data_IF_145556487536
#
_entry.id   IF_145556487536
#
_cell.length_a   1.000
_cell.length_b   1.000
_cell.length_c   1.000
_cell.angle_alpha   90.00
_cell.angle_beta   90.00
_cell.angle_gamma   90.00
#
_symmetry.space_group_name_H-M   'P 1'
#
loop_
_entity.id
_entity.type
_entity.pdbx_description
1 polymer ?
#
# COMPACT_ATOMS: atom_id res chain seq x y z
N UNK A 1 -16.53 -4.34 -72.78
CA UNK A 1 -16.03 -4.76 -71.99
C UNK A 1 -15.20 -4.68 -71.58
N UNK A 2 -13.60 -4.24 -72.21
CA UNK A 2 -12.23 -3.92 -71.74
C UNK A 2 -12.50 -2.82 -70.40
N UNK A 3 -13.43 -2.64 -70.40
CA UNK A 3 -13.26 -0.98 -69.06
C UNK A 3 -14.00 -1.38 -67.85
N UNK A 4 -14.80 -2.74 -68.18
CA UNK A 4 -14.92 -3.45 -66.76
C UNK A 4 -14.28 -4.63 -66.85
N UNK A 5 -13.49 -4.83 -67.17
CA UNK A 5 -12.47 -5.77 -66.67
C UNK A 5 -11.40 -5.29 -65.95
N UNK A 6 -10.59 -3.81 -66.43
CA UNK A 6 -10.17 -3.43 -65.64
C UNK A 6 -10.82 -2.66 -64.25
N UNK A 7 -12.00 -2.36 -64.48
CA UNK A 7 -12.43 -1.86 -63.08
C UNK A 7 -12.38 -3.18 -62.16
N UNK A 8 -13.00 -4.15 -62.83
CA UNK A 8 -12.90 -5.32 -61.31
C UNK A 8 -11.44 -5.87 -61.17
N UNK A 9 -10.57 -5.48 -62.01
CA UNK A 9 -8.56 -5.71 -61.55
C UNK A 9 -8.62 -4.70 -60.49
N UNK A 10 -8.95 -3.97 -60.55
CA UNK A 10 -8.60 -2.86 -59.58
C UNK A 10 -9.20 -2.54 -58.01
N UNK A 11 -10.10 -3.55 -57.92
CA UNK A 11 -11.30 -3.78 -56.58
C UNK A 11 -10.07 -4.76 -55.93
N UNK A 12 -9.44 -5.66 -56.36
CA UNK A 12 -8.66 -6.81 -55.63
C UNK A 12 -7.22 -5.94 -55.08
N UNK A 13 -7.14 -5.19 -56.25
CA UNK A 13 -5.73 -4.14 -56.15
C UNK A 13 -5.45 -3.20 -55.04
N UNK A 14 -7.02 -2.95 -54.67
CA UNK A 14 -7.06 -1.72 -53.31
C UNK A 14 -7.33 -2.46 -52.63
N UNK A 15 -8.23 -3.09 -52.45
CA UNK A 15 -8.41 -4.05 -51.59
C UNK A 15 -7.25 -5.07 -51.32
N UNK A 16 -5.99 -4.60 -51.85
CA UNK A 16 -4.44 -6.09 -51.74
C UNK A 16 -3.87 -4.36 -51.05
N UNK A 17 -4.00 -3.28 -51.52
CA UNK A 17 -3.16 -2.16 -50.72
C UNK A 17 -4.11 -1.51 -49.84
N UNK A 18 -5.04 -1.74 -49.55
CA UNK A 18 -5.52 -1.23 -48.26
C UNK A 18 -5.39 -2.30 -47.00
N UNK A 19 -5.32 -3.77 -47.48
CA UNK A 19 -5.13 -4.49 -46.53
C UNK A 19 -3.42 -4.88 -46.49
N UNK A 20 -2.36 -4.11 -46.94
CA UNK A 20 -1.38 -4.17 -47.05
C UNK A 20 -0.57 -2.91 -45.90
N UNK A 21 -2.01 -1.93 -46.36
CA UNK A 21 -1.78 -0.56 -45.59
C UNK A 21 -2.44 -0.79 -44.28
N UNK A 22 -3.33 -1.32 -43.62
CA UNK A 22 -3.26 -2.27 -42.79
C UNK A 22 -3.00 -3.04 -41.85
N UNK A 23 -1.94 -4.09 -42.50
CA UNK A 23 -0.82 -4.89 -42.55
C UNK A 23 0.61 -4.50 -41.97
N UNK A 24 0.54 -2.94 -42.46
CA UNK A 24 1.91 -2.49 -42.18
C UNK A 24 1.92 -1.55 -41.10
N UNK A 25 0.20 -1.41 -40.64
CA UNK A 25 -0.18 -0.72 -39.46
C UNK A 25 -0.37 -1.66 -38.22
N UNK A 26 -0.79 -2.65 -38.75
CA UNK A 26 -0.77 -4.00 -37.64
C UNK A 26 0.58 -4.55 -37.45
N UNK A 27 1.43 -3.82 -37.59
CA UNK A 27 2.94 -4.29 -37.36
C UNK A 27 3.52 -4.28 -36.15
N UNK A 28 2.72 -5.51 -35.24
CA UNK A 28 3.25 -5.73 -33.96
C UNK A 28 4.48 -4.97 -33.51
N UNK A 29 5.66 -5.15 -34.12
CA UNK A 29 6.82 -5.23 -33.22
C UNK A 29 6.70 -3.39 -34.03
N UNK A 30 6.39 -2.72 -34.49
CA UNK A 30 6.10 -1.50 -34.52
C UNK A 30 5.15 -1.25 -33.50
N UNK A 31 4.08 -1.32 -33.19
CA UNK A 31 3.34 -1.25 -31.63
C UNK A 31 4.06 -1.38 -30.69
N UNK A 32 4.99 -2.72 -30.69
CA UNK A 32 5.69 -2.54 -29.28
C UNK A 32 6.74 -1.63 -29.46
N UNK A 33 7.65 -1.29 -30.02
CA UNK A 33 8.39 -0.21 -30.04
C UNK A 33 8.42 0.69 -29.74
N UNK A 34 6.94 1.34 -29.91
CA UNK A 34 5.96 2.49 -29.78
C UNK A 34 5.81 2.35 -27.96
N UNK A 35 5.58 1.34 -27.64
CA UNK A 35 5.03 1.04 -26.16
C UNK A 35 6.27 1.08 -25.15
N UNK A 36 7.39 0.72 -26.08
CA UNK A 36 8.80 0.41 -25.40
C UNK A 36 9.57 1.94 -25.25
N UNK A 37 9.29 2.92 -26.13
CA UNK A 37 9.43 4.18 -26.22
C UNK A 37 8.64 5.24 -25.37
N UNK A 38 7.63 4.89 -24.90
CA UNK A 38 6.75 5.72 -24.37
C UNK A 38 6.61 5.24 -22.71
N UNK A 39 6.66 4.00 -22.88
CA UNK A 39 6.49 3.16 -21.14
C UNK A 39 7.99 2.64 -20.53
N UNK A 40 9.05 2.68 -21.18
CA UNK A 40 10.24 1.88 -20.96
C UNK A 40 10.13 0.54 -20.83
N UNK A 41 8.90 -0.49 -20.99
CA UNK A 41 8.80 -1.57 -21.19
C UNK A 41 9.15 -2.08 -22.23
N UNK A 42 9.74 -3.08 -22.32
CA UNK A 42 10.60 -4.07 -22.59
C UNK A 42 8.92 -5.67 -23.19
N UNK A 43 8.34 -5.62 -24.07
CA UNK A 43 7.22 -6.40 -24.36
C UNK A 43 7.96 -7.58 -25.22
N UNK A 44 7.91 -8.87 -24.99
CA UNK A 44 8.29 -10.07 -25.75
C UNK A 44 7.14 -11.12 -25.92
N UNK A 45 6.30 -11.06 -26.83
CA UNK A 45 5.51 -12.25 -27.13
C UNK A 45 6.37 -13.40 -27.80
N UNK A 46 5.99 -14.71 -26.78
CA UNK A 46 6.55 -15.94 -26.61
C UNK A 46 6.19 -17.03 -28.01
N UNK A 47 5.31 -16.50 -28.78
CA UNK A 47 4.34 -17.13 -29.85
C UNK A 47 4.22 -16.52 -31.06
N UNK A 48 3.66 -17.06 -32.03
CA UNK A 48 3.28 -16.46 -33.34
C UNK A 48 2.05 -15.71 -32.89
N UNK A 49 1.39 -15.42 -31.59
CA UNK A 49 0.05 -15.66 -31.73
C UNK A 49 -0.62 -16.01 -32.32
N UNK A 50 -2.33 -16.01 -31.67
CA UNK A 50 -3.31 -16.49 -32.38
C UNK A 50 -4.48 -15.24 -32.61
N UNK A 51 -4.58 -15.24 -33.83
CA UNK A 51 -5.48 -13.94 -34.60
C UNK A 51 -6.96 -15.00 -34.66
N UNK A 52 -8.29 -14.43 -34.44
CA UNK A 52 -9.10 -14.89 -34.98
C UNK A 52 -9.71 -13.46 -35.47
N UNK A 53 -10.48 -13.84 -37.12
CA UNK A 53 -11.21 -12.79 -37.17
C UNK A 53 -12.77 -12.25 -37.61
N UNK A 54 -12.99 -13.97 -37.09
CA UNK A 54 -14.87 -14.15 -37.31
C UNK A 54 -15.83 -14.93 -35.66
N UNK A 55 -16.43 -14.34 -34.92
CA UNK A 55 -17.12 -13.26 -35.28
C UNK A 55 -16.68 -12.04 -35.50
N UNK A 56 -15.58 -11.77 -34.34
CA UNK A 56 -14.93 -10.88 -34.20
C UNK A 56 -13.27 -10.78 -34.38
N UNK A 57 -12.68 -9.47 -33.97
CA UNK A 57 -11.13 -9.57 -34.00
C UNK A 57 -10.20 -9.71 -32.49
N UNK A 58 -10.31 -11.38 -32.48
CA UNK A 58 -9.30 -11.32 -31.23
C UNK A 58 -8.58 -11.66 -31.74
N UNK A 59 -7.26 -11.80 -30.75
CA UNK A 59 -5.78 -11.73 -30.57
C UNK A 59 -5.33 -12.16 -29.12
N UNK A 60 -4.58 -13.50 -28.98
CA UNK A 60 -4.34 -14.32 -27.73
C UNK A 60 -2.69 -14.40 -28.41
N UNK A 61 -2.22 -14.10 -27.05
CA UNK A 61 -0.47 -14.49 -26.82
C UNK A 61 -0.22 -14.87 -25.56
N UNK A 62 1.11 -15.37 -25.59
CA UNK A 62 2.18 -15.60 -23.86
C UNK A 62 2.99 -14.31 -23.99
N UNK A 63 2.82 -13.60 -23.09
CA UNK A 63 3.64 -12.14 -23.03
C UNK A 63 4.58 -12.61 -21.63
N UNK A 64 5.48 -12.01 -22.08
CA UNK A 64 6.46 -11.29 -20.76
C UNK A 64 6.63 -9.71 -20.84
N UNK A 65 6.81 -9.23 -19.94
CA UNK A 65 7.38 -7.55 -20.02
C UNK A 65 8.69 -7.61 -19.12
N UNK A 66 9.44 -6.30 -19.43
CA UNK A 66 10.49 -6.22 -18.54
C UNK A 66 10.73 -4.35 -18.18
N UNK A 67 10.50 -3.78 -16.94
CA UNK A 67 11.05 -2.36 -17.33
C UNK A 67 12.63 -2.49 -17.56
N UNK A 68 12.54 -1.37 -18.05
CA UNK A 68 14.29 -1.22 -18.48
C UNK A 68 14.46 -0.52 -16.96
N UNK A 69 13.88 0.88 -16.67
CA UNK A 69 14.47 2.06 -15.50
C UNK A 69 13.22 1.31 -14.52
N UNK A 70 11.88 0.91 -14.97
CA UNK A 70 10.92 -0.07 -13.75
C UNK A 70 11.08 -1.17 -13.45
N UNK A 71 11.26 -1.16 -11.81
CA UNK A 71 10.65 -2.62 -11.23
C UNK A 71 9.92 -3.14 -11.72
N UNK A 72 9.04 -3.20 -12.95
CA UNK A 72 8.24 -4.01 -13.47
C UNK A 72 9.03 -5.18 -13.97
N UNK A 73 8.37 -6.58 -14.14
CA UNK A 73 8.25 -7.96 -14.29
C UNK A 73 7.26 -8.69 -14.70
N UNK A 74 6.78 -8.80 -15.92
CA UNK A 74 5.36 -10.10 -16.02
C UNK A 74 6.06 -11.03 -16.58
N UNK A 75 5.51 -11.77 -15.81
CA UNK A 75 6.34 -13.36 -16.81
C UNK A 75 5.48 -14.53 -17.06
N UNK A 76 5.32 -14.27 -17.99
CA UNK A 76 4.23 -15.29 -18.81
C UNK A 76 2.81 -15.48 -19.01
N UNK A 77 2.75 -14.88 -19.13
CA UNK A 77 1.11 -13.78 -19.05
C UNK A 77 0.31 -13.80 -20.64
N UNK A 78 -0.84 -15.29 -20.22
CA UNK A 78 -1.90 -14.93 -21.19
C UNK A 78 -2.51 -13.22 -21.14
N UNK A 79 -2.81 -12.87 -22.35
CA UNK A 79 -3.25 -11.40 -22.91
C UNK A 79 -4.32 -12.08 -24.07
N UNK A 80 -5.48 -11.57 -23.94
CA UNK A 80 -6.45 -11.85 -24.46
C UNK A 80 -7.15 -9.94 -25.02
N UNK A 81 -6.86 -9.72 -26.49
CA UNK A 81 -7.41 -9.12 -26.91
C UNK A 81 -8.96 -9.19 -27.84
N UNK A 82 -10.52 -8.44 -27.30
CA UNK A 82 -11.16 -8.99 -28.46
C UNK A 82 -12.12 -7.20 -28.64
N UNK A 83 -12.37 -7.23 -29.64
CA UNK A 83 -12.73 -6.17 -30.56
C UNK A 83 -14.20 -6.34 -31.80
N UNK A 84 -15.12 -6.23 -31.51
CA UNK A 84 -16.50 -6.21 -32.18
C UNK A 84 -16.20 -5.47 -33.80
N UNK A 85 -16.77 -5.75 -34.67
CA UNK A 85 -16.23 -4.64 -35.82
C UNK A 85 -17.09 -3.77 -35.63
N UNK A 86 -18.27 -3.43 -35.26
CA UNK A 86 -18.93 -1.82 -34.56
C UNK A 86 -17.70 -1.02 -34.16
N UNK A 87 -18.05 0.28 -34.93
CA UNK A 87 -16.93 1.18 -34.73
C UNK A 87 -16.51 1.57 -33.50
N UNK A 88 -17.59 1.92 -32.65
CA UNK A 88 -17.92 2.59 -31.51
C UNK A 88 -17.45 1.16 -30.36
N UNK A 89 -18.03 0.07 -30.45
CA UNK A 89 -17.58 -0.91 -29.82
C UNK A 89 -16.22 -0.95 -28.50
N UNK A 90 -16.10 -1.30 -27.39
CA UNK A 90 -14.86 -1.46 -26.54
C UNK A 90 -13.83 -2.48 -26.94
N UNK A 91 -12.82 -1.54 -27.02
CA UNK A 91 -12.07 -2.92 -26.97
C UNK A 91 -12.03 -3.61 -25.82
N UNK A 92 -12.29 -4.64 -25.71
CA UNK A 92 -12.14 -5.78 -24.29
C UNK A 92 -10.89 -6.48 -24.58
N UNK A 93 -10.04 -6.70 -23.42
CA UNK A 93 -8.56 -6.80 -22.49
C UNK A 93 -8.83 -7.76 -21.29
N UNK A 94 -8.22 -8.79 -21.57
CA UNK A 94 -8.05 -10.40 -20.63
C UNK A 94 -6.41 -9.99 -20.33
N UNK A 95 -6.35 -10.51 -18.98
CA UNK A 95 -4.71 -10.52 -18.56
C UNK A 95 -4.76 -11.78 -17.47
N UNK A 96 -4.06 -12.80 -17.57
CA UNK A 96 -3.92 -13.77 -16.97
C UNK A 96 -2.35 -13.59 -16.41
N UNK A 97 -1.95 -13.87 -15.67
CA UNK A 97 -0.23 -13.40 -14.93
C UNK A 97 0.03 -14.53 -14.12
N UNK A 98 0.70 -15.75 -13.86
CA UNK A 98 1.32 -16.23 -12.66
C UNK A 98 1.63 -15.41 -11.68
N UNK A 99 2.70 -14.14 -12.04
CA UNK A 99 3.20 -13.27 -11.61
C UNK A 99 3.18 -11.87 -12.27
N UNK A 100 2.82 -10.79 -11.59
CA UNK A 100 3.16 -9.52 -11.91
C UNK A 100 4.10 -8.67 -10.65
N UNK A 101 5.33 -8.60 -10.71
CA UNK A 101 6.27 -7.81 -9.92
C UNK A 101 6.31 -6.43 -10.13
N UNK A 102 5.72 -5.78 -9.25
CA UNK A 102 6.09 -3.83 -9.32
C UNK A 102 7.36 -3.53 -8.29
N UNK A 103 7.85 -2.67 -7.97
CA UNK A 103 8.66 -2.03 -6.54
C UNK A 103 9.00 -3.33 -5.68
N UNK A 104 8.86 -4.33 -5.71
CA UNK A 104 9.51 -5.07 -4.91
C UNK A 104 8.33 -5.82 -4.38
N UNK A 105 7.22 -5.63 -4.30
CA UNK A 105 5.69 -6.42 -4.53
C UNK A 105 5.49 -7.34 -5.57
N UNK A 106 5.35 -8.48 -4.84
CA UNK A 106 4.98 -9.91 -5.90
C UNK A 106 3.40 -10.27 -5.96
N UNK A 107 2.24 -9.96 -7.13
CA UNK A 107 0.71 -10.22 -7.03
C UNK A 107 0.85 -11.14 -8.20
N UNK A 108 0.96 -12.50 -7.07
CA UNK A 108 0.74 -13.78 -7.62
C UNK A 108 -0.83 -13.82 -8.33
N UNK A 109 -0.87 -14.97 -9.19
CA UNK A 109 -2.28 -15.33 -9.99
C UNK A 109 -3.04 -14.27 -10.20
N UNK A 110 -2.49 -13.50 -10.89
CA UNK A 110 -2.83 -12.03 -11.23
C UNK A 110 -4.12 -12.04 -12.54
N UNK A 111 -5.23 -11.82 -12.41
CA UNK A 111 -6.11 -11.73 -13.50
C UNK A 111 -6.84 -10.47 -13.25
N UNK A 112 -6.83 -9.89 -14.89
CA UNK A 112 -7.45 -8.98 -15.12
C UNK A 112 -8.64 -8.69 -16.57
N UNK A 113 -9.98 -7.85 -16.32
CA UNK A 113 -10.65 -7.80 -17.18
C UNK A 113 -10.94 -6.86 -17.01
N UNK A 114 -10.74 -5.78 -18.33
CA UNK A 114 -10.50 -4.28 -18.56
C UNK A 114 -11.04 -4.01 -19.77
N UNK A 115 -12.12 -2.87 -19.90
CA UNK A 115 -12.63 -2.78 -21.44
C UNK A 115 -11.94 -0.93 -21.82
N UNK A 116 -11.50 -0.92 -22.52
CA UNK A 116 -11.01 0.46 -23.77
C UNK A 116 -12.19 1.05 -24.47
N UNK A 117 -12.82 2.29 -24.38
CA UNK A 117 -13.09 3.11 -25.03
C UNK A 117 -13.06 4.90 -24.42
N UNK A 118 -13.81 5.45 -25.37
CA UNK A 118 -13.26 6.96 -25.18
C UNK A 118 -12.42 7.27 -24.09
N UNK A 119 -11.05 6.92 -24.11
CA UNK A 119 -10.25 7.27 -23.67
C UNK A 119 -10.53 6.67 -22.08
N UNK A 120 -10.81 5.87 -21.65
CA UNK A 120 -11.29 5.23 -20.44
C UNK A 120 -10.81 4.10 -20.46
N UNK A 121 -10.13 3.32 -19.60
CA UNK A 121 -9.78 1.96 -19.22
C UNK A 121 -10.88 1.49 -18.45
N UNK A 122 -11.60 1.00 -18.19
CA UNK A 122 -12.40 0.33 -17.27
C UNK A 122 -11.80 -0.79 -16.67
N UNK A 123 -11.32 -1.28 -15.86
CA UNK A 123 -11.01 -2.35 -14.91
C UNK A 123 -12.61 -2.66 -14.22
N UNK A 124 -12.94 -3.63 -14.89
CA UNK A 124 -14.14 -4.26 -14.34
C UNK A 124 -13.64 -5.44 -13.34
N UNK A 125 -12.16 -5.84 -13.31
CA UNK A 125 -11.89 -6.65 -12.05
C UNK A 125 -10.47 -6.99 -12.40
N UNK A 126 -9.98 -6.74 -11.09
CA UNK A 126 -8.26 -7.36 -11.12
C UNK A 126 -8.48 -7.65 -9.85
N UNK A 127 -7.68 -9.23 -9.76
CA UNK A 127 -7.42 -10.32 -8.91
C UNK A 127 -6.38 -10.53 -8.76
N UNK A 128 -5.66 -10.66 -7.13
CA UNK A 128 -4.66 -11.18 -7.38
C UNK A 128 -4.14 -11.35 -5.63
N UNK A 129 -2.88 -12.77 -5.59
CA UNK A 129 -2.28 -12.73 -3.90
C UNK A 129 -1.48 -11.70 -3.99
N UNK A 130 -1.13 -11.19 -2.93
CA UNK A 130 -0.63 -10.22 -2.79
C UNK A 130 0.23 -10.58 -1.17
N UNK A 131 1.38 -11.38 -1.25
CA UNK A 131 2.13 -11.92 -0.19
C UNK A 131 1.32 -12.72 0.62
N UNK A 132 0.33 -12.48 1.59
CA UNK A 132 -0.13 -13.71 1.78
C UNK A 132 -1.54 -13.54 1.65
N UNK A 133 -2.29 -12.06 0.97
CA UNK A 133 -3.28 -11.91 1.12
C UNK A 133 -3.70 -11.81 -0.39
N UNK A 134 -4.79 -11.05 -0.21
CA UNK A 134 -6.03 -11.38 -1.55
C UNK A 134 -6.06 -9.84 -2.01
N UNK A 135 -6.68 -9.34 -3.10
CA UNK A 135 -6.84 -8.51 -3.23
C UNK A 135 -7.83 -8.47 -4.20
N UNK A 136 -9.02 -7.81 -4.36
CA UNK A 136 -10.22 -7.86 -5.83
C UNK A 136 -10.59 -5.86 -5.76
N UNK A 137 -10.63 -5.71 -7.37
CA UNK A 137 -10.14 -4.24 -7.08
C UNK A 137 -11.22 -4.27 -8.72
N UNK A 138 -11.38 -3.24 -8.87
CA UNK A 138 -11.81 -2.65 -9.99
C UNK A 138 -12.12 -1.12 -10.18
N UNK A 139 -11.79 -0.55 -11.36
CA UNK A 139 -11.29 1.05 -11.43
C UNK A 139 -11.39 1.43 -13.01
N UNK A 140 -11.29 2.81 -13.02
CA UNK A 140 -11.41 3.54 -14.28
C UNK A 140 -10.21 4.32 -14.07
N UNK A 141 -9.41 4.58 -15.36
CA UNK A 141 -7.89 5.52 -15.38
C UNK A 141 -8.45 5.65 -17.10
N UNK A 142 -8.66 7.15 -16.71
CA UNK A 142 -8.61 7.88 -18.02
C UNK A 142 -7.06 8.25 -18.48
N UNK A 143 -7.22 7.69 -19.57
CA UNK A 143 -5.83 8.68 -21.15
C UNK A 143 -5.88 9.79 -21.48
N UNK A 144 -7.06 10.26 -20.96
CA UNK A 144 -7.34 11.99 -21.28
C UNK A 144 -5.90 12.71 -20.87
N UNK A 145 -6.38 14.09 -20.92
CA UNK A 145 -5.34 15.01 -20.44
C UNK A 145 -5.65 15.36 -19.18
N UNK A 146 -6.63 14.49 -18.35
CA UNK A 146 -7.09 14.75 -16.86
C UNK A 146 -6.19 13.18 -16.37
N UNK A 147 -5.83 12.72 -16.82
CA UNK A 147 -5.09 11.61 -16.78
C UNK A 147 -5.19 10.84 -14.81
N UNK A 148 -7.04 10.69 -15.02
CA UNK A 148 -7.64 10.45 -13.55
C UNK A 148 -7.27 9.16 -13.47
N UNK A 149 -7.47 8.30 -12.15
CA UNK A 149 -7.63 6.97 -11.44
C UNK A 149 -8.79 6.88 -10.68
N UNK A 150 -9.22 5.93 -10.72
CA UNK A 150 -10.50 5.89 -9.22
C UNK A 150 -10.45 3.95 -9.72
N UNK A 151 -10.03 4.02 -8.22
CA UNK A 151 -10.22 2.77 -7.51
C UNK A 151 -10.91 2.19 -6.64
N UNK A 152 -11.77 1.52 -6.74
CA UNK A 152 -12.70 0.51 -5.66
C UNK A 152 -12.17 -1.28 -5.54
N UNK A 153 -12.39 -1.51 -4.33
CA UNK A 153 -11.97 -2.93 -4.11
C UNK A 153 -12.32 -3.04 -2.44
N UNK A 154 -11.71 -4.33 -2.10
CA UNK A 154 -11.12 -5.17 -0.56
C UNK A 154 -9.78 -5.62 -1.38
N UNK A 155 -9.28 -5.71 0.38
CA UNK A 155 -8.22 -6.65 0.02
C UNK A 155 -8.40 -7.19 1.68
N UNK A 156 -7.98 -8.87 1.78
CA UNK A 156 -7.81 -9.04 2.74
C UNK A 156 -6.18 -10.12 3.44
N UNK A 157 -6.24 -9.99 4.40
CA UNK A 157 -5.31 -10.47 4.80
C UNK A 157 -3.68 -9.91 4.47
N UNK A 158 -3.01 -8.91 4.29
CA UNK A 158 -1.94 -8.22 4.27
C UNK A 158 -1.01 -8.22 5.29
N UNK A 159 -0.23 -8.48 4.95
CA UNK A 159 1.11 -8.15 5.80
C UNK A 159 1.80 -7.00 5.94
N UNK A 160 1.37 -6.10 6.46
CA UNK A 160 1.60 -4.95 6.63
C UNK A 160 3.49 -4.38 6.56
N UNK A 161 3.48 -5.07 7.46
CA UNK A 161 5.77 -5.52 7.59
C UNK A 161 6.09 -6.08 6.46
N UNK A 162 5.55 -6.76 5.62
CA UNK A 162 6.36 -7.44 4.36
C UNK A 162 6.50 -6.59 3.37
N UNK A 163 4.78 -6.04 3.08
CA UNK A 163 4.86 -4.69 2.59
C UNK A 163 6.25 -3.83 2.61
N UNK A 164 6.13 -3.25 3.67
CA UNK A 164 7.36 -2.44 4.51
C UNK A 164 8.55 -2.45 3.82
N UNK A 165 9.25 -4.07 3.96
CA UNK A 165 10.26 -4.30 3.89
C UNK A 165 10.54 -4.90 2.38
N UNK A 166 9.79 -5.23 1.58
CA UNK A 166 9.91 -5.68 0.18
C UNK A 166 9.92 -4.20 -0.60
N UNK A 167 9.01 -3.59 -0.10
CA UNK A 167 9.30 -2.05 -0.43
C UNK A 167 10.22 -0.78 -0.17
N UNK A 168 11.19 -1.60 0.85
CA UNK A 168 12.12 -0.67 0.94
C UNK A 168 11.74 0.04 1.55
N UNK A 169 10.93 0.28 2.78
CA UNK A 169 10.58 1.77 3.02
C UNK A 169 10.71 1.42 4.65
N UNK A 170 10.50 0.56 5.39
CA UNK A 170 10.78 0.13 7.25
C UNK A 170 10.96 -1.50 7.06
N UNK A 171 11.99 -1.67 8.45
CA UNK A 171 11.66 -3.34 8.70
C UNK A 171 11.20 -3.03 9.97
N UNK A 172 10.16 -3.91 10.50
CA UNK A 172 9.77 -3.65 11.46
C UNK A 172 9.74 -5.10 12.47
N UNK A 173 10.59 -5.98 13.13
CA UNK A 173 10.86 -7.37 13.58
C UNK A 173 10.05 -7.31 15.09
N UNK A 174 9.58 -5.83 16.09
CA UNK A 174 8.89 -6.51 16.78
C UNK A 174 7.26 -6.20 16.88
N UNK A 175 6.38 -5.50 15.63
CA UNK A 175 5.04 -5.72 15.40
C UNK A 175 5.09 -6.55 14.32
N UNK A 176 3.89 -6.98 14.41
CA UNK A 176 3.25 -8.04 13.29
C UNK A 176 1.60 -7.14 12.80
N UNK A 177 1.73 -7.13 11.84
CA UNK A 177 0.44 -6.20 11.35
C UNK A 177 0.01 -6.66 10.21
N UNK A 178 -1.46 -7.40 10.31
CA UNK A 178 -2.15 -7.86 9.30
C UNK A 178 -3.40 -6.70 8.93
N UNK A 179 -3.39 -6.66 7.40
CA UNK A 179 -4.39 -5.56 7.61
C UNK A 179 -5.80 -6.02 6.34
N UNK A 180 -7.01 -6.05 6.57
CA UNK A 180 -8.05 -5.80 5.85
C UNK A 180 -8.46 -4.82 5.46
N UNK A 181 -9.20 -4.22 4.36
CA UNK A 181 -10.00 -3.34 3.77
C UNK A 181 -11.39 -4.13 3.12
N UNK A 182 -12.59 -4.52 4.06
CA UNK A 182 -13.46 -5.05 3.28
C UNK A 182 -13.83 -3.40 2.17
N UNK A 183 -13.79 -2.51 2.01
CA UNK A 183 -13.99 -1.51 1.06
C UNK A 183 -13.20 -0.46 1.70
N UNK A 184 -12.45 -0.20 0.15
CA UNK A 184 -11.74 1.08 -0.36
C UNK A 184 -12.13 2.04 -1.62
N UNK A 185 -12.48 3.67 -1.43
CA UNK A 185 -12.42 4.22 -2.53
C UNK A 185 -11.20 5.24 -2.57
N UNK A 186 -10.16 4.96 -3.74
CA UNK A 186 -9.35 6.32 -4.13
C UNK A 186 -9.07 6.58 -5.31
N UNK A 187 -8.81 7.93 -5.28
CA UNK A 187 -8.79 8.64 -6.49
C UNK A 187 -8.19 9.64 -6.60
N UNK A 188 -7.60 9.60 -7.87
CA UNK A 188 -6.17 10.47 -8.00
C UNK A 188 -5.55 10.91 -9.55
N UNK A 189 -4.95 11.89 -9.63
CA UNK A 189 -4.90 12.36 -10.89
C UNK A 189 -3.01 11.48 -11.35
N UNK A 190 -2.32 11.22 -12.67
CA UNK A 190 -1.38 10.76 -12.60
C UNK A 190 0.09 11.34 -13.44
N UNK A 191 -0.28 12.66 -13.43
CA UNK A 191 0.17 13.88 -14.54
C UNK A 191 1.84 13.73 -14.19
N UNK A 192 2.42 13.29 -12.99
CA UNK A 192 3.39 12.98 -12.43
C UNK A 192 3.77 12.25 -11.20
N UNK A 193 4.71 11.58 -10.67
CA UNK A 193 4.75 10.83 -9.38
C UNK A 193 4.22 11.88 -7.91
N UNK A 194 4.75 13.41 -8.11
CA UNK A 194 4.23 13.67 -6.78
C UNK A 194 2.70 15.02 -7.01
N UNK A 195 2.43 14.73 -8.46
CA UNK A 195 0.63 14.67 -8.24
C UNK A 195 -0.22 13.78 -8.26
N UNK A 196 0.64 12.50 -8.16
CA UNK A 196 -0.04 11.00 -7.82
C UNK A 196 -0.30 10.79 -6.26
N UNK A 197 0.67 10.99 -5.74
CA UNK A 197 0.47 11.69 -4.22
C UNK A 197 -0.72 12.78 -3.79
N UNK A 198 -0.03 14.35 -4.38
CA UNK A 198 -0.53 15.44 -4.21
C UNK A 198 -2.57 15.43 -4.31
N UNK A 199 -2.60 14.57 -4.72
CA UNK A 199 -4.08 14.67 -5.45
C UNK A 199 -4.91 12.87 -5.30
N UNK A 200 -4.33 12.26 -4.22
CA UNK A 200 -4.59 11.18 -3.86
C UNK A 200 -5.64 11.86 -2.71
N UNK A 201 -7.31 11.08 -3.21
CA UNK A 201 -8.16 11.57 -2.35
C UNK A 201 -9.00 10.17 -2.13
N UNK A 202 -9.84 9.52 -0.69
CA UNK A 202 -10.67 8.49 -0.73
C UNK A 202 -11.09 7.85 0.79
N UNK A 203 -11.36 6.37 1.06
CA UNK A 203 -11.60 6.27 2.01
C UNK A 203 -11.15 4.96 1.74
N UNK A 204 -10.90 4.25 3.80
CA UNK A 204 -10.11 2.75 3.44
C UNK A 204 -10.92 2.38 4.47
N UNK A 205 -11.80 1.48 4.82
CA UNK A 205 -12.30 0.48 6.01
C UNK A 205 -11.09 -0.23 6.71
N UNK A 206 -10.39 -0.10 7.69
CA UNK A 206 -9.44 -1.22 7.97
C UNK A 206 -10.10 -1.85 8.87
N UNK A 207 -9.69 -3.34 8.96
CA UNK A 207 -10.36 -4.58 9.98
C UNK A 207 -8.51 -5.39 9.98
N UNK A 208 -8.00 -5.69 11.11
CA UNK A 208 -7.02 -6.53 11.10
C UNK A 208 -6.72 -7.38 12.59
N UNK A 209 -5.12 -7.06 13.01
CA UNK A 209 -4.31 -7.76 13.99
C UNK A 209 -3.37 -7.07 14.01
N UNK A 210 -2.92 -6.80 15.22
CA UNK A 210 -2.13 -6.38 15.70
C UNK A 210 -1.20 -7.22 16.56
N UNK A 211 0.07 -7.61 16.71
CA UNK A 211 0.67 -8.84 17.58
C UNK A 211 2.29 -8.06 17.79
N UNK A 212 2.25 -7.32 18.95
CA UNK A 212 3.24 -6.65 19.36
C UNK A 212 4.40 -8.26 20.46
N UNK A 213 5.69 -8.26 19.70
CA UNK A 213 6.32 -9.05 20.09
C UNK A 213 7.44 -8.58 21.06
N UNK A 214 7.39 -8.77 22.55
CA UNK A 214 8.51 -8.48 23.72
C UNK A 214 9.62 -9.69 23.71
N UNK A 215 10.85 -9.43 24.05
CA UNK A 215 11.74 -10.52 23.92
C UNK A 215 11.53 -10.61 25.70
N UNK A 216 12.69 -11.95 26.39
CA UNK A 216 12.83 -11.61 27.27
C UNK A 216 13.84 -10.70 28.47
N UNK A 217 14.43 -10.20 27.62
CA UNK A 217 15.56 -9.20 27.95
C UNK A 217 14.54 -8.03 28.51
N UNK A 218 13.40 -7.91 27.37
CA UNK A 218 12.95 -6.06 27.58
C UNK A 218 11.86 -6.94 28.79
N UNK A 219 10.90 -8.42 29.12
CA UNK A 219 10.88 -8.20 30.02
C UNK A 219 11.11 -8.39 31.50
N UNK A 220 12.43 -9.08 31.37
CA UNK A 220 13.48 -8.86 32.52
C UNK A 220 13.78 -7.45 32.74
N UNK A 221 13.84 -6.44 32.21
CA UNK A 221 14.34 -4.61 32.02
C UNK A 221 13.64 -4.17 32.64
N UNK A 222 11.74 -4.59 32.67
CA UNK A 222 10.77 -4.26 33.03
C UNK A 222 10.26 -4.54 34.33
N UNK A 223 11.04 -5.75 35.10
CA UNK A 223 10.75 -6.34 36.04
C UNK A 223 11.90 -5.41 37.30
N UNK A 224 13.27 -5.32 36.44
CA UNK A 224 14.19 -4.96 37.30
C UNK A 224 13.90 -3.25 37.15
N UNK A 225 13.52 -2.81 36.57
CA UNK A 225 12.88 -0.80 36.08
C UNK A 225 12.22 -0.97 37.81
N UNK A 226 10.87 -1.75 37.43
CA UNK A 226 10.01 -2.35 38.80
C UNK A 226 10.03 -1.61 39.98
N UNK A 227 11.68 -3.09 40.56
CA UNK A 227 11.92 -3.13 41.75
C UNK A 227 13.05 -1.83 42.10
N UNK A 228 13.56 -1.14 40.82
CA UNK A 228 14.41 0.33 41.00
C UNK A 228 13.45 1.08 41.36
N UNK A 229 12.19 1.50 40.93
CA UNK A 229 11.80 2.89 41.31
C UNK A 229 11.56 2.91 42.79
N UNK A 230 11.66 1.87 43.60
CA UNK A 230 11.97 2.25 45.26
C UNK A 230 13.06 3.23 45.50
N UNK A 231 13.92 3.19 44.87
CA UNK A 231 15.62 4.28 44.75
C UNK A 231 15.28 4.98 43.49
N UNK A 232 14.41 5.06 43.25
CA UNK A 232 14.64 5.91 41.89
C UNK A 232 12.62 6.73 41.81
N UNK A 233 12.24 7.53 42.32
CA UNK A 233 11.00 7.93 41.88
C UNK A 233 10.54 8.35 41.20
N UNK A 234 11.40 9.16 40.35
CA UNK A 234 11.77 9.64 38.79
C UNK A 234 11.25 8.82 37.45
N UNK A 235 11.26 7.45 38.06
CA UNK A 235 11.27 6.68 36.99
C UNK A 235 9.77 5.76 36.93
N UNK A 236 9.12 5.63 37.86
CA UNK A 236 7.80 5.49 38.20
C UNK A 236 6.87 5.35 37.17
N UNK A 237 6.56 6.41 36.80
CA UNK A 237 5.51 6.74 35.40
C UNK A 237 6.08 5.70 34.43
N UNK A 238 7.31 5.74 34.33
CA UNK A 238 7.73 4.91 32.92
C UNK A 238 7.84 3.88 33.37
N UNK A 239 8.20 3.09 34.31
CA UNK A 239 8.44 1.35 35.40
C UNK A 239 6.34 1.36 34.74
N UNK A 240 5.65 1.95 35.35
CA UNK A 240 4.22 1.41 35.49
C UNK A 240 3.61 1.50 33.94
N UNK A 241 4.33 2.62 33.22
CA UNK A 241 3.97 2.62 31.95
C UNK A 241 4.30 1.12 30.78
N UNK A 242 5.65 0.70 30.62
CA UNK A 242 6.21 0.01 29.76
C UNK A 242 5.39 -1.84 30.69
N UNK A 243 5.48 -1.91 32.24
CA UNK A 243 4.54 -2.69 32.44
C UNK A 243 3.08 -2.82 32.16
N UNK A 244 2.37 -1.88 32.04
CA UNK A 244 1.10 -1.50 31.53
C UNK A 244 0.85 -2.00 29.76
N UNK A 245 1.94 -1.65 29.03
CA UNK A 245 2.13 -1.96 27.29
C UNK A 245 2.58 -3.51 27.81
N UNK A 246 3.43 -3.82 28.53
CA UNK A 246 3.45 -5.36 28.24
C UNK A 246 2.67 -6.11 28.55
N UNK A 247 1.69 -6.02 29.90
CA UNK A 247 0.97 -6.97 29.99
C UNK A 247 -0.23 -6.69 29.54
N UNK A 248 -1.09 -5.73 28.99
CA UNK A 248 -1.96 -5.84 27.96
C UNK A 248 -2.23 -5.77 26.74
N UNK A 249 -0.77 -5.46 25.91
CA UNK A 249 -0.65 -5.57 24.80
C UNK A 249 0.50 -6.51 24.32
N UNK A 250 1.43 -7.12 24.77
CA UNK A 250 2.88 -7.81 24.44
C UNK A 250 2.31 -9.47 24.48
N UNK A 251 2.74 -9.72 22.99
CA UNK A 251 2.44 -11.24 23.22
C UNK A 251 0.85 -11.68 23.19
N UNK A 252 -0.11 -10.88 22.92
CA UNK A 252 -1.50 -10.74 22.78
C UNK A 252 -1.83 -10.58 21.60
N UNK A 253 -2.75 -10.97 20.48
CA UNK A 253 -3.10 -10.72 19.39
C UNK A 253 -4.22 -9.66 19.57
N UNK A 254 -3.94 -8.33 18.67
CA UNK A 254 -5.04 -7.36 18.92
C UNK A 254 -5.66 -7.37 17.70
N UNK A 255 -7.19 -7.15 17.84
CA UNK A 255 -7.60 -6.35 16.67
C UNK A 255 -7.85 -5.10 16.14
N UNK A 256 -7.56 -4.60 15.02
CA UNK A 256 -7.54 -3.20 14.90
C UNK A 256 -8.54 -2.81 13.87
N UNK A 257 -8.93 -1.97 13.95
CA UNK A 257 -10.46 -1.48 13.70
C UNK A 257 -10.94 -0.44 13.16
N UNK A 258 -11.02 0.74 11.85
CA UNK A 258 -11.38 2.31 12.03
C UNK A 258 -11.35 2.49 10.53
N UNK A 259 -11.12 3.69 9.83
CA UNK A 259 -11.03 4.38 8.48
C UNK A 259 -9.67 4.81 8.59
N UNK A 260 -9.29 4.75 7.27
CA UNK A 260 -8.45 6.02 7.01
C UNK A 260 -9.10 6.16 5.96
N UNK A 261 -8.54 8.23 5.97
CA UNK A 261 -8.93 8.83 5.06
C UNK A 261 -8.23 9.18 3.96
N UNK A 262 -7.99 9.83 3.12
CA UNK A 262 -6.77 10.03 2.19
C UNK A 262 -7.70 11.45 1.94
N UNK A 263 -6.60 12.44 1.94
CA UNK A 263 -7.17 13.96 1.33
C UNK A 263 -5.61 14.90 1.11
N UNK A 264 -5.89 15.04 -0.19
CA UNK A 264 -4.93 15.65 -1.24
C UNK A 264 -2.94 15.17 -0.53
N UNK A 265 -3.06 13.74 -0.24
CA UNK A 265 -1.43 12.90 -0.10
C UNK A 265 -1.53 12.78 1.34
N UNK A 266 -2.81 13.44 2.11
CA UNK A 266 -2.32 13.09 3.39
C UNK A 266 -3.43 12.04 3.79
N UNK A 267 -2.72 11.04 4.77
CA UNK A 267 -3.75 10.00 5.34
C UNK A 267 -3.95 10.85 6.80
N UNK A 268 -5.36 10.36 7.11
CA UNK A 268 -5.59 10.43 8.54
C UNK A 268 -6.19 9.36 9.12
N UNK A 269 -5.97 9.02 10.12
CA UNK A 269 -7.48 7.76 11.22
C UNK A 269 -8.48 8.33 11.69
N UNK A 270 -9.56 7.47 10.84
CA UNK A 270 -10.36 7.95 12.04
C UNK A 270 -11.06 6.64 12.61
N UNK A 271 -11.66 6.74 14.05
CA UNK A 271 -11.82 5.74 15.03
C UNK A 271 -10.96 4.76 14.84
N UNK A 272 -9.92 5.03 14.97
CA UNK A 272 -8.85 3.83 14.52
C UNK A 272 -8.53 2.70 16.16
N UNK A 273 -9.06 2.10 16.46
CA UNK A 273 -9.51 1.08 17.55
C UNK A 273 -8.33 -0.19 17.88
N UNK A 274 -7.19 -0.28 18.64
CA UNK A 274 -6.54 -1.34 18.64
C UNK A 274 -7.75 -1.99 19.98
N UNK A 275 -7.67 -3.66 19.91
CA UNK A 275 -8.61 -3.52 21.32
C UNK A 275 -7.97 -5.53 21.30
N UNK A 276 -7.88 -6.21 22.51
CA UNK A 276 -7.81 -7.38 22.84
C UNK A 276 -8.34 -7.57 24.24
N UNK A 277 -8.75 -8.95 24.75
CA UNK A 277 -9.28 -9.19 26.46
C UNK A 277 -8.48 -7.92 26.93
N UNK A 278 -7.38 -7.61 27.28
CA UNK A 278 -7.07 -7.39 28.15
C UNK A 278 -6.87 -5.69 27.95
N UNK A 279 -7.30 -4.61 27.00
CA UNK A 279 -6.91 -3.47 27.15
C UNK A 279 -7.40 -3.12 25.70
N UNK A 280 -7.56 -1.90 25.29
CA UNK A 280 -7.91 -0.60 24.05
C UNK A 280 -7.02 0.05 24.64
N UNK A 281 -7.14 0.38 23.08
CA UNK A 281 -6.44 1.91 22.84
C UNK A 281 -6.95 2.64 21.18
N UNK A 282 -6.86 4.12 21.83
CA UNK A 282 -7.21 4.80 20.05
C UNK A 282 -6.28 5.13 19.75
N UNK A 283 -5.81 4.73 18.20
CA UNK A 283 -4.81 6.03 17.63
C UNK A 283 -5.59 6.76 16.77
N UNK A 284 -4.88 8.11 17.02
CA UNK A 284 -5.06 9.01 15.88
C UNK A 284 -4.15 9.77 15.62
N UNK A 285 -3.92 9.28 14.10
CA UNK A 285 -2.24 9.48 13.08
C UNK A 285 -2.83 11.12 11.55
N UNK A 286 -2.41 11.67 11.87
CA UNK A 286 -1.97 12.21 10.12
C UNK A 286 -0.66 11.57 9.62
N UNK A 287 -0.68 11.43 8.56
CA UNK A 287 1.09 11.34 7.72
C UNK A 287 0.50 11.94 6.62
N UNK A 288 1.34 13.22 6.14
CA UNK A 288 1.82 13.35 4.98
C UNK A 288 2.80 12.86 3.96
N UNK A 289 2.15 11.91 2.78
CA UNK A 289 3.28 11.75 2.33
C UNK A 289 4.15 12.07 1.04
N UNK A 290 3.89 13.44 1.14
CA UNK A 290 5.01 14.52 0.18
C UNK A 290 6.07 14.61 1.47
N UNK A 291 5.81 15.00 2.27
CA UNK A 291 7.00 15.52 3.57
C UNK A 291 7.12 14.54 4.02
N UNK A 292 7.02 13.41 3.91
CA UNK A 292 6.97 11.87 5.33
C UNK A 292 7.01 12.45 6.48
N UNK A 293 6.28 13.17 7.17
CA UNK A 293 5.92 14.09 8.24
C UNK A 293 4.20 13.10 8.97
N UNK A 294 4.72 12.84 10.10
CA UNK A 294 3.95 12.13 11.25
C UNK A 294 3.14 12.99 12.05
N UNK A 295 2.26 13.34 12.49
CA UNK A 295 1.58 13.92 13.82
C UNK A 295 0.57 12.78 14.62
N UNK A 296 1.03 11.89 15.44
CA UNK A 296 0.30 11.20 16.01
C UNK A 296 -0.05 10.72 17.71
N UNK A 297 -0.89 10.39 18.20
CA UNK A 297 -1.36 9.92 19.14
C UNK A 297 -2.02 8.66 19.42
N UNK A 298 -1.62 7.99 20.03
CA UNK A 298 -2.08 6.45 21.23
C UNK A 298 -2.31 7.18 22.26
N UNK A 299 -4.01 6.77 22.82
CA UNK A 299 -4.36 6.78 23.81
C UNK A 299 -4.86 5.40 24.35
N UNK A 300 -4.60 5.00 25.46
CA UNK A 300 -4.27 3.68 25.47
C UNK A 300 -4.76 3.70 27.22
N UNK A 301 -6.40 2.54 27.05
CA UNK A 301 -7.54 3.06 28.12
C UNK A 301 -7.22 1.93 29.48
N UNK A 302 -6.91 2.66 30.59
CA UNK A 302 -7.60 2.02 31.60
C UNK A 302 -9.54 2.02 32.45
N UNK A 303 -10.01 0.85 32.01
CA UNK A 303 -11.51 1.31 32.44
C UNK A 303 -11.73 2.52 31.15
N UNK A 304 -12.46 3.74 31.51
CA UNK A 304 -12.82 4.87 30.50
C UNK A 304 -11.88 5.86 31.12
N UNK A 305 -10.62 5.85 31.64
CA UNK A 305 -9.56 7.04 31.77
C UNK A 305 -8.01 6.96 30.72
N UNK A 306 -7.72 7.76 30.05
CA UNK A 306 -6.08 7.48 29.45
C UNK A 306 -5.25 7.44 30.42
N UNK A 307 -4.92 6.00 30.22
CA UNK A 307 -4.10 5.73 31.71
C UNK A 307 -2.40 5.80 30.51
N UNK A 308 -2.06 5.74 30.05
CA UNK A 308 -1.10 5.71 29.05
C UNK A 308 -1.21 6.73 27.77
N UNK A 309 -0.42 7.90 27.69
CA UNK A 309 -0.78 8.31 26.25
C UNK A 309 0.68 8.65 25.67
N UNK A 310 0.82 7.53 24.30
CA UNK A 310 1.79 8.15 23.36
C UNK A 310 1.45 9.23 22.41
N UNK A 311 2.67 10.03 21.96
CA UNK A 311 2.38 10.90 21.04
C UNK A 311 3.61 11.15 20.16
N UNK A 312 3.35 10.56 18.37
CA UNK A 312 4.28 10.58 18.01
C UNK A 312 4.72 11.75 16.65
N UNK A 313 5.40 12.42 16.54
CA UNK A 313 5.51 14.02 15.65
C UNK A 313 6.99 13.92 14.95
N UNK A 314 7.05 14.59 13.85
CA UNK A 314 7.98 15.19 12.88
C UNK A 314 7.89 13.72 11.59
N UNK A 315 9.31 13.58 11.53
CA UNK A 315 9.74 12.39 9.95
C UNK A 315 9.50 11.32 10.28
N UNK A 316 8.93 10.82 10.01
CA UNK A 316 8.01 9.31 9.73
C UNK A 316 9.53 8.43 9.86
N UNK A 317 10.88 8.72 9.30
CA UNK A 317 12.38 7.67 10.25
C UNK A 317 12.80 7.51 10.91
N UNK A 318 12.31 8.63 11.71
CA UNK A 318 13.08 9.35 13.14
C UNK A 318 12.42 10.18 14.09
N UNK A 319 10.69 9.98 13.99
CA UNK A 319 10.00 10.84 15.28
C UNK A 319 10.49 11.31 16.27
N UNK A 320 10.03 12.21 16.72
CA UNK A 320 10.00 12.31 17.93
C UNK A 320 9.07 11.76 19.03
N UNK A 321 8.86 10.63 20.15
CA UNK A 321 8.36 10.21 20.82
C UNK A 321 8.24 10.63 22.43
N UNK A 322 6.69 11.62 22.68
CA UNK A 322 6.63 11.94 24.04
C UNK A 322 5.40 10.62 24.55
N UNK A 323 5.46 10.65 26.46
CA UNK A 323 4.86 9.67 26.74
C UNK A 323 4.63 10.78 27.91
N UNK A 324 3.00 10.16 28.61
CA UNK A 324 1.90 11.20 29.25
C UNK A 324 0.74 10.20 29.61
N UNK A 325 0.40 10.43 30.24
CA UNK A 325 -1.54 10.23 30.32
C UNK A 325 -1.65 10.10 32.63
N UNK A 326 -2.91 9.79 32.91
CA UNK A 326 -2.31 9.79 34.18
C UNK A 326 -2.04 8.74 35.13
N UNK A 327 -0.53 8.14 34.14
CA UNK A 327 0.33 7.58 35.24
C UNK A 327 1.43 8.17 35.58
N UNK A 328 1.44 9.74 34.91
CA UNK A 328 2.07 10.71 34.89
C UNK A 328 1.96 11.48 36.26
N UNK A 329 0.39 11.49 36.38
CA UNK A 329 0.16 12.35 37.15
C UNK A 329 0.22 12.31 38.85
N UNK A 330 1.37 11.29 39.42
CA UNK A 330 2.16 11.20 40.48
C UNK A 330 3.79 12.23 40.28
N UNK A 331 4.08 12.20 38.99
CA UNK A 331 5.17 13.57 38.92
C UNK A 331 4.82 14.57 38.43
N UNK A 332 3.68 15.26 38.76
CA UNK A 332 3.13 16.85 39.23
C UNK A 332 2.53 16.81 37.62
N UNK A 333 2.52 15.93 36.66
CA UNK A 333 2.52 16.95 35.19
C UNK A 333 2.00 15.92 34.22
N UNK A 334 0.76 15.77 33.77
CA UNK A 334 0.10 15.12 33.02
C UNK A 334 0.84 15.43 31.13
N UNK A 335 1.10 16.59 31.02
CA UNK A 335 1.54 16.56 30.03
C UNK A 335 2.83 15.71 29.11
N UNK A 336 2.66 15.02 28.15
CA UNK A 336 3.97 14.18 27.77
C UNK A 336 4.88 14.81 27.50
N UNK A 337 6.02 13.69 28.22
CA UNK A 337 7.26 13.88 28.06
C UNK A 337 8.14 13.21 27.26
N UNK A 338 9.71 13.77 26.62
CA UNK A 338 10.41 13.21 25.97
C UNK A 338 10.87 12.11 26.88
N UNK A 339 10.64 10.55 26.28
CA UNK A 339 11.14 9.41 26.84
C UNK A 339 12.46 9.54 27.19
N UNK A 340 13.67 9.89 25.66
CA UNK A 340 15.05 9.94 25.52
C UNK A 340 15.10 10.88 27.57
N UNK A 341 14.57 12.16 27.53
CA UNK A 341 14.93 12.77 28.34
C UNK A 341 14.54 12.50 29.63
N UNK A 342 13.57 11.58 30.07
CA UNK A 342 12.85 11.26 31.67
C UNK A 342 14.34 9.95 31.72
N UNK A 343 14.42 9.36 30.46
CA UNK A 343 15.76 8.15 30.99
C UNK A 343 16.82 8.62 31.29
N UNK A 344 17.20 9.57 30.89
CA UNK A 344 18.65 9.96 30.77
C UNK A 344 18.37 10.92 32.47
N UNK A 345 17.66 11.85 32.75
CA UNK A 345 17.21 12.06 34.16
C UNK A 345 17.53 11.16 35.25
N UNK A 346 16.52 10.40 35.05
CA UNK A 346 16.31 8.92 36.33
C UNK A 346 17.29 8.06 35.77
N UNK A 347 18.33 8.03 34.98
CA UNK A 347 19.68 7.28 35.01
C UNK A 347 20.88 8.33 36.05
N UNK A 348 20.67 9.82 35.81
CA UNK A 348 21.17 10.85 36.42
C UNK A 348 20.81 10.52 38.00
N UNK A 349 19.93 10.47 37.87
CA UNK A 349 19.27 10.52 39.58
C UNK A 349 19.90 9.21 40.76
N UNK A 350 19.84 8.40 39.88
CA UNK A 350 20.29 6.96 39.98
C UNK A 350 21.48 6.99 40.35
N UNK A 351 22.99 7.73 39.43
CA UNK A 351 23.79 7.80 40.04
C UNK A 351 24.45 8.86 40.83
N UNK A 352 23.47 9.54 41.10
CA UNK A 352 23.90 10.51 42.37
C UNK A 352 23.51 10.09 43.62
N UNK A 353 22.10 8.96 43.71
CA UNK A 353 21.65 8.63 44.69
C UNK A 353 22.65 7.46 45.03
N UNK A 354 23.57 6.78 44.63
CA UNK A 354 24.33 5.95 44.93
C UNK A 354 25.44 6.79 45.13
N UNK A 355 25.89 7.77 44.58
CA UNK A 355 26.90 8.62 45.03
C UNK A 355 26.84 8.99 46.69
N UNK A 356 25.74 9.38 46.78
CA UNK A 356 24.95 10.23 47.85
C UNK A 356 25.58 9.43 49.62
N UNK A 357 25.31 8.21 48.76
CA UNK A 357 25.06 7.29 50.14
C UNK A 357 26.81 6.78 50.64
N UNK A 358 27.83 7.51 50.04
CA UNK A 358 29.01 6.88 50.61
C UNK A 358 29.96 8.04 50.73
N UNK A 359 29.16 8.92 51.75
CA UNK A 359 29.59 10.19 52.78
C UNK A 359 28.87 9.46 53.87
#
# INVERSE_FOLDING_TARGET
MKKIFFFLLAIPIILLIIFLAIYDELNVNKFLANIQKDTNLIINLEDKGKWEFYPSIEYENMVSAKGIVSNVVIDKSKIRFLKNYWPLSPLHLELDSPSIQYEGLTFRNSSVNAKYSNQIIDISKFKAKLIDGDIDTEGKISVDENKSIQLNGSFNNISLNTILEQANIARWDRVNIKIASPRYNLVTTYKSKESLIANLNGLMKIKGSVFFISTEEERFGAALLSLLVDKVASLSSVSKSISYLLDRFADVPSAITGELQFINGTISTKDLLLQNNNGRALITAQIDMLSNNINGKINFYEKDSIFVEAVIKGNLQNPEILIGGEVFAEDGSTSPRDIKKIFEEGIQSLVDSLLDRND
#
